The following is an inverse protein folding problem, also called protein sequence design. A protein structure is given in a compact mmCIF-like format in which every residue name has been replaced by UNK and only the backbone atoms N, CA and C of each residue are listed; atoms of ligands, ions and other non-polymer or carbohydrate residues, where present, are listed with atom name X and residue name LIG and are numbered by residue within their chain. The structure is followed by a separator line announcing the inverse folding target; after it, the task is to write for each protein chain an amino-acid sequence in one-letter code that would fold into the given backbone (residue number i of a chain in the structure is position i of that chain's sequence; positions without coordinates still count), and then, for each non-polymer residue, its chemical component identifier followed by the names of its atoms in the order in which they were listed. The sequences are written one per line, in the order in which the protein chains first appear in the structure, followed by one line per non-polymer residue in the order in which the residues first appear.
data_IF_931469023129
#
_entry.id   IF_931469023129
#
_cell.length_a   1.000
_cell.length_b   1.000
_cell.length_c   1.000
_cell.angle_alpha   90.00
_cell.angle_beta   90.00
_cell.angle_gamma   90.00
#
_symmetry.space_group_name_H-M   'P 1'
#
loop_
_entity.id
_entity.type
_entity.pdbx_description
1 polymer ?
#
# COMPACT_ATOMS: atom_id res chain seq x y z
N UNK A 1 12.16 39.86 35.57
CA UNK A 1 12.79 39.32 34.71
C UNK A 1 13.11 38.16 34.87
N UNK A 2 12.50 37.12 34.49
CA UNK A 2 12.15 36.47 33.68
C UNK A 2 13.29 36.01 32.50
N UNK A 3 13.57 35.05 32.12
CA UNK A 3 12.40 33.89 31.44
C UNK A 3 13.58 33.08 30.90
N UNK A 4 13.65 31.85 30.96
CA UNK A 4 12.39 30.63 31.33
C UNK A 4 13.65 29.53 31.99
N UNK A 5 12.36 28.67 32.64
CA UNK A 5 12.35 27.11 32.65
C UNK A 5 12.07 26.67 32.13
N UNK A 6 12.33 25.70 31.00
CA UNK A 6 12.07 24.92 29.75
C UNK A 6 12.59 23.27 30.36
N UNK A 7 11.39 22.35 30.33
CA UNK A 7 11.41 21.49 30.32
C UNK A 7 9.96 21.23 29.61
N UNK A 8 9.74 20.95 28.31
CA UNK A 8 9.59 19.93 27.67
C UNK A 8 9.77 18.98 26.63
N UNK A 9 9.42 17.77 25.97
CA UNK A 9 8.63 16.85 25.76
C UNK A 9 9.46 15.47 26.08
N UNK A 10 8.71 14.48 25.57
CA UNK A 10 8.48 13.64 25.81
C UNK A 10 9.28 12.07 25.03
N UNK A 11 10.82 12.02 25.34
CA UNK A 11 11.99 12.00 23.81
C UNK A 11 11.07 10.01 23.40
N UNK A 12 10.63 10.55 22.08
CA UNK A 12 10.03 9.27 21.36
C UNK A 12 11.81 8.53 21.25
N UNK A 13 11.73 7.33 21.49
CA UNK A 13 12.67 6.81 20.80
C UNK A 13 13.01 6.51 19.45
N UNK A 14 14.43 6.81 18.89
CA UNK A 14 14.84 6.58 17.55
C UNK A 14 13.48 5.37 16.78
N UNK A 15 13.62 5.85 15.80
CA UNK A 15 12.87 4.32 14.71
C UNK A 15 13.64 3.63 14.54
N UNK A 16 14.88 3.20 14.33
CA UNK A 16 15.63 2.27 14.66
C UNK A 16 15.62 1.36 15.91
N UNK A 17 15.45 2.01 17.00
CA UNK A 17 15.11 1.42 18.37
C UNK A 17 14.24 0.36 18.35
N UNK A 18 12.78 1.61 17.74
CA UNK A 18 11.89 0.44 18.03
C UNK A 18 11.53 -0.66 17.04
N UNK A 19 12.26 -0.17 15.77
CA UNK A 19 12.56 -1.91 15.04
C UNK A 19 13.21 -2.86 15.66
N UNK A 20 14.22 -2.56 16.39
CA UNK A 20 14.99 -3.29 16.70
C UNK A 20 14.20 -3.57 18.23
N UNK A 21 13.97 -3.05 18.82
CA UNK A 21 13.12 -3.88 20.08
C UNK A 21 11.97 -4.70 19.71
N UNK A 22 11.24 -4.64 18.18
CA UNK A 22 9.97 -5.06 18.08
C UNK A 22 10.34 -6.29 17.53
N UNK A 23 11.55 -6.28 16.65
CA UNK A 23 12.47 -7.61 15.78
C UNK A 23 12.64 -8.46 16.80
N UNK A 24 13.44 -8.30 17.84
CA UNK A 24 13.46 -8.79 19.74
C UNK A 24 12.43 -9.76 19.55
N UNK A 25 11.15 -9.15 19.94
CA UNK A 25 9.93 -9.60 20.55
C UNK A 25 9.53 -10.52 19.66
N UNK A 26 9.14 -10.03 18.51
CA UNK A 26 9.25 -10.83 17.27
C UNK A 26 9.68 -12.19 17.34
N UNK A 27 10.59 -12.32 17.43
CA UNK A 27 12.05 -13.65 17.19
C UNK A 27 11.35 -13.92 18.52
N UNK A 28 11.08 -13.59 19.74
CA UNK A 28 11.17 -14.73 20.37
C UNK A 28 10.10 -15.23 20.82
N UNK A 29 8.84 -14.42 19.96
CA UNK A 29 7.57 -15.37 19.85
C UNK A 29 7.27 -16.33 19.09
N UNK A 30 8.68 -16.13 17.81
CA UNK A 30 8.91 -17.03 16.88
C UNK A 30 9.42 -18.30 17.27
N UNK A 31 9.97 -17.94 18.51
CA UNK A 31 10.51 -18.92 19.09
C UNK A 31 12.26 -19.36 18.71
N UNK A 32 13.29 -17.66 18.16
CA UNK A 32 14.40 -17.59 18.01
C UNK A 32 15.20 -17.59 19.37
N UNK A 33 15.71 -17.77 20.53
CA UNK A 33 16.48 -18.01 21.51
C UNK A 33 17.52 -16.35 21.43
N UNK A 34 16.39 -15.12 21.87
CA UNK A 34 17.65 -13.72 21.72
C UNK A 34 18.32 -13.91 22.65
N UNK A 35 18.46 -14.37 23.69
CA UNK A 35 19.44 -14.53 25.04
C UNK A 35 21.42 -14.16 24.12
N UNK A 36 22.01 -13.66 25.22
CA UNK A 36 23.32 -13.29 24.81
C UNK A 36 23.79 -14.46 24.62
N UNK A 37 24.00 -15.45 23.73
CA UNK A 37 25.12 -16.26 23.30
C UNK A 37 24.24 -17.86 22.49
N UNK A 38 22.87 -18.01 22.79
CA UNK A 38 21.87 -18.56 22.95
C UNK A 38 21.95 -19.02 20.85
N UNK A 39 22.50 -17.92 19.97
CA UNK A 39 22.73 -18.58 18.80
C UNK A 39 21.78 -18.01 18.07
N UNK A 40 20.43 -17.29 18.60
CA UNK A 40 19.08 -17.01 17.73
C UNK A 40 19.37 -15.97 16.48
N UNK A 41 20.33 -15.01 16.82
CA UNK A 41 20.81 -14.33 16.07
C UNK A 41 21.77 -14.75 14.65
N UNK A 42 22.10 -15.84 14.81
CA UNK A 42 22.34 -16.63 13.68
C UNK A 42 21.56 -17.31 13.10
N UNK A 43 20.48 -18.14 13.85
CA UNK A 43 19.62 -18.58 13.50
C UNK A 43 18.72 -17.73 12.80
N UNK A 44 18.19 -16.80 13.14
CA UNK A 44 17.23 -15.23 12.34
C UNK A 44 18.20 -14.80 11.30
N UNK A 45 20.00 -15.08 11.13
CA UNK A 45 20.75 -14.36 10.03
C UNK A 45 20.16 -15.21 8.74
N UNK A 46 20.46 -16.63 9.32
CA UNK A 46 20.38 -18.00 8.27
C UNK A 46 18.62 -17.60 7.42
N UNK A 47 17.70 -17.59 8.44
CA UNK A 47 16.30 -17.76 8.12
C UNK A 47 16.03 -16.61 7.16
N UNK A 48 16.81 -15.29 7.33
CA UNK A 48 16.97 -14.04 6.32
C UNK A 48 17.92 -13.71 5.02
N UNK A 49 18.90 -14.70 5.51
CA UNK A 49 19.87 -14.59 4.28
C UNK A 49 20.74 -13.09 4.64
N UNK A 50 20.32 -12.46 6.19
CA UNK A 50 21.24 -11.50 5.79
C UNK A 50 22.63 -11.84 6.68
N UNK A 51 23.79 -10.72 6.80
CA UNK A 51 24.77 -11.36 7.88
C UNK A 51 24.11 -10.93 9.24
N UNK A 52 24.96 -11.87 9.96
CA UNK A 52 25.14 -11.92 11.44
C UNK A 52 25.26 -10.09 12.29
N UNK A 53 25.62 -9.63 11.44
CA UNK A 53 26.54 -8.15 11.48
C UNK A 53 25.23 -7.12 11.62
N UNK A 54 25.10 -7.17 10.37
CA UNK A 54 23.84 -6.87 10.02
C UNK A 54 21.94 -7.09 10.49
N UNK A 55 22.27 -8.19 11.27
CA UNK A 55 20.84 -8.49 12.00
C UNK A 55 21.04 -7.86 13.35
N UNK A 56 22.47 -8.25 13.78
CA UNK A 56 23.10 -7.49 15.22
C UNK A 56 22.98 -5.79 15.51
N UNK A 57 23.46 -5.32 14.51
CA UNK A 57 23.22 -4.06 13.95
C UNK A 57 21.62 -3.75 14.02
N UNK A 58 20.64 -3.81 13.65
CA UNK A 58 18.90 -4.19 13.20
C UNK A 58 18.55 -4.45 14.65
N UNK A 59 18.86 -5.05 15.58
CA UNK A 59 18.42 -5.88 16.74
C UNK A 59 18.77 -4.70 17.25
N UNK A 60 20.32 -4.51 17.67
CA UNK A 60 20.28 -3.59 18.83
C UNK A 60 20.03 -2.05 18.43
N UNK A 61 19.26 -2.05 17.02
CA UNK A 61 18.57 -0.39 16.94
C UNK A 61 19.57 0.62 16.21
N UNK A 62 21.10 -0.02 15.61
CA UNK A 62 21.27 0.90 15.46
C UNK A 62 20.87 1.19 13.56
N UNK A 63 20.58 0.30 13.02
CA UNK A 63 20.34 0.59 11.75
C UNK A 63 19.18 -0.19 11.26
N UNK A 64 18.35 0.41 10.47
CA UNK A 64 17.47 -0.14 10.11
C UNK A 64 17.42 -1.05 8.39
N UNK A 65 16.89 -2.21 8.50
CA UNK A 65 16.94 -2.93 7.17
C UNK A 65 16.96 -2.33 6.22
N UNK A 66 17.16 -3.01 5.04
CA UNK A 66 16.82 -2.39 3.21
C UNK A 66 15.34 -2.79 3.16
N UNK A 67 14.97 -2.16 1.91
CA UNK A 67 13.86 -2.50 1.34
C UNK A 67 13.74 -4.04 1.02
N UNK A 68 14.39 -4.32 0.68
CA UNK A 68 14.20 -5.29 0.23
C UNK A 68 14.57 -6.73 0.75
N UNK A 69 15.06 -6.71 1.84
CA UNK A 69 14.73 -7.49 3.23
C UNK A 69 13.80 -7.42 4.21
N UNK A 70 12.59 -6.62 4.20
CA UNK A 70 11.68 -6.69 5.15
C UNK A 70 10.64 -7.93 4.82
N UNK A 71 10.84 -8.55 3.89
CA UNK A 71 9.99 -9.37 3.51
C UNK A 71 10.70 -10.88 3.65
N UNK A 72 11.90 -10.72 3.90
CA UNK A 72 12.40 -12.02 4.64
C UNK A 72 12.20 -12.11 5.63
N UNK A 73 12.31 -10.67 6.37
CA UNK A 73 12.25 -10.83 7.85
C UNK A 73 10.71 -10.95 8.19
N UNK A 74 9.99 -10.86 7.91
CA UNK A 74 8.05 -10.87 8.01
C UNK A 74 8.49 -12.35 7.73
N UNK A 75 8.50 -12.86 6.88
CA UNK A 75 8.43 -14.26 6.47
C UNK A 75 9.08 -15.34 7.57
N UNK A 76 10.43 -14.87 8.14
CA UNK A 76 11.01 -15.27 9.21
C UNK A 76 10.51 -15.49 10.89
N UNK A 77 10.08 -14.45 10.67
CA UNK A 77 9.16 -13.92 11.79
C UNK A 77 7.52 -14.63 12.16
N UNK A 78 7.10 -14.87 11.15
CA UNK A 78 5.71 -15.37 11.03
C UNK A 78 4.59 -14.13 10.87
N UNK A 79 5.01 -13.17 10.69
CA UNK A 79 4.57 -12.18 10.59
C UNK A 79 4.14 -11.20 9.09
N UNK A 80 3.72 -9.87 9.02
CA UNK A 80 3.17 -9.18 7.77
C UNK A 80 4.02 -8.21 7.40
N UNK A 81 4.74 -7.83 6.39
CA UNK A 81 5.43 -6.34 6.15
C UNK A 81 5.25 -5.25 6.57
N UNK A 82 3.63 -5.27 6.42
CA UNK A 82 3.23 -3.85 6.66
C UNK A 82 2.86 -4.13 8.57
N UNK A 83 3.12 -5.26 9.14
CA UNK A 83 2.95 -4.81 10.58
C UNK A 83 4.07 -4.48 11.05
N UNK A 84 5.04 -4.97 10.14
CA UNK A 84 6.66 -4.64 11.16
C UNK A 84 6.84 -3.22 10.52
N UNK A 85 6.09 -2.09 9.60
CA UNK A 85 6.63 -1.12 9.33
C UNK A 85 5.19 -0.39 9.97
N UNK A 86 4.36 -0.46 10.01
CA UNK A 86 3.64 0.27 11.11
C UNK A 86 3.79 -0.08 12.62
N UNK A 87 4.52 -1.07 13.38
CA UNK A 87 4.84 -1.72 14.64
C UNK A 87 6.26 -0.93 15.22
N UNK A 88 6.68 -0.17 14.23
CA UNK A 88 8.07 -0.02 14.45
C UNK A 88 7.35 1.90 14.02
N UNK A 89 6.40 2.23 13.90
CA UNK A 89 6.21 4.20 12.66
C UNK A 89 6.93 4.31 11.77
N UNK A 90 7.24 3.22 11.46
CA UNK A 90 7.52 3.79 9.43
C UNK A 90 6.69 4.00 8.58
N UNK A 91 5.52 3.70 8.90
CA UNK A 91 4.50 4.00 8.21
C UNK A 91 3.38 4.12 9.36
N UNK A 92 2.48 4.87 8.45
CA UNK A 92 1.17 4.85 10.19
C UNK A 92 0.54 4.08 9.60
N UNK A 93 -0.60 3.95 10.50
CA UNK A 93 -1.46 2.61 10.52
C UNK A 93 -2.66 3.29 9.28
N UNK A 94 -3.08 4.17 9.06
CA UNK A 94 -3.68 5.15 7.96
C UNK A 94 -3.44 4.96 6.74
N UNK A 95 -2.38 5.06 6.44
CA UNK A 95 -0.77 5.29 5.19
C UNK A 95 -1.40 3.99 4.52
N UNK A 96 -1.35 2.70 5.25
CA UNK A 96 -1.80 1.09 4.53
C UNK A 96 -3.09 0.82 5.16
N UNK A 97 -4.18 1.09 4.90
CA UNK A 97 -5.28 0.06 5.16
C UNK A 97 -5.44 -1.20 5.21
N UNK A 98 -6.02 -2.15 5.94
CA UNK A 98 -5.73 -3.63 5.83
C UNK A 98 -6.70 -3.92 4.58
N UNK A 99 -5.58 -5.17 4.08
CA UNK A 99 -6.60 -4.94 2.51
C UNK A 99 -6.62 -4.18 1.70
N UNK A 100 -6.25 -3.08 1.53
CA UNK A 100 -6.18 -2.22 0.19
C UNK A 100 -4.65 -2.78 -0.29
N UNK A 101 -4.28 -2.37 -1.46
CA UNK A 101 -4.22 -2.42 -2.18
C UNK A 101 -4.22 -0.95 -2.80
N UNK A 102 -3.60 0.15 -2.88
CA UNK A 102 -4.21 1.44 -2.56
C UNK A 102 -4.20 1.86 -4.47
N UNK A 103 -5.18 1.91 -4.27
CA UNK A 103 -5.58 2.23 -5.75
C UNK A 103 -5.13 3.58 -6.02
N UNK A 104 -4.18 3.19 -7.57
CA UNK A 104 -3.06 3.94 -7.63
C UNK A 104 -3.41 5.44 -8.70
N UNK A 105 -4.15 6.02 -7.68
CA UNK A 105 -4.73 7.08 -8.53
C UNK A 105 -5.59 6.98 -10.02
N UNK A 106 -5.58 6.00 -10.07
CA UNK A 106 -6.37 5.26 -11.19
C UNK A 106 -8.33 5.73 -10.51
N UNK A 107 -8.89 6.83 -11.52
CA UNK A 107 -9.25 8.04 -11.11
C UNK A 107 -11.23 6.84 -11.07
N UNK A 108 -10.98 5.48 -10.55
CA UNK A 108 -12.21 4.58 -11.09
C UNK A 108 -12.72 3.67 -9.50
N UNK A 109 -12.39 4.61 -8.52
CA UNK A 109 -13.03 3.95 -7.29
C UNK A 109 -15.10 3.93 -7.32
N UNK A 110 -15.45 3.31 -7.64
CA UNK A 110 -16.60 3.21 -8.23
C UNK A 110 -17.77 4.59 -7.70
N UNK A 111 -17.03 5.72 -6.88
CA UNK A 111 -17.74 6.45 -6.12
C UNK A 111 -17.94 7.71 -7.78
N UNK A 112 -16.99 7.41 -8.69
CA UNK A 112 -16.85 8.12 -10.05
C UNK A 112 -17.57 7.67 -11.02
N UNK A 113 -18.90 6.47 -10.83
CA UNK A 113 -19.67 6.50 -11.71
C UNK A 113 -21.08 7.31 -11.91
N UNK A 114 -21.46 7.78 -10.66
CA UNK A 114 -22.11 8.94 -10.31
C UNK A 114 -21.80 10.39 -11.18
N UNK A 115 -20.52 10.16 -11.84
CA UNK A 115 -19.84 11.64 -12.65
C UNK A 115 -19.57 11.23 -13.90
N UNK A 116 -19.30 9.72 -14.26
CA UNK A 116 -19.31 9.18 -15.57
C UNK A 116 -20.35 9.61 -16.98
N UNK A 117 -21.46 10.77 -16.62
CA UNK A 117 -22.19 11.51 -17.29
C UNK A 117 -21.54 11.96 -18.33
N UNK A 118 -21.80 12.03 -19.47
CA UNK A 118 -21.57 12.79 -20.88
C UNK A 118 -21.62 14.66 -20.40
N UNK A 119 -22.78 15.03 -19.57
CA UNK A 119 -22.92 16.02 -18.92
C UNK A 119 -21.57 16.66 -18.30
N UNK A 120 -21.50 15.63 -16.90
CA UNK A 120 -20.39 15.67 -16.08
C UNK A 120 -19.07 16.22 -16.39
N UNK A 121 -18.68 15.07 -17.64
CA UNK A 121 -17.72 15.24 -18.55
C UNK A 121 -17.32 16.86 -18.80
N UNK A 122 -18.62 17.41 -19.87
CA UNK A 122 -18.30 18.68 -20.20
C UNK A 122 -18.13 19.52 -19.13
N UNK A 123 -18.93 19.60 -17.80
CA UNK A 123 -18.94 20.56 -16.90
C UNK A 123 -17.30 20.59 -16.06
N UNK A 124 -16.90 19.11 -16.03
CA UNK A 124 -15.38 19.02 -15.57
C UNK A 124 -14.33 19.63 -16.77
N UNK A 125 -14.28 19.13 -18.07
CA UNK A 125 -13.64 20.29 -19.10
C UNK A 125 -14.10 21.21 -19.15
N UNK A 126 -14.73 22.18 -18.53
CA UNK A 126 -14.93 23.44 -18.67
C UNK A 126 -16.03 23.88 -20.12
N UNK A 127 -16.71 22.97 -20.63
CA UNK A 127 -17.46 22.95 -22.24
C UNK A 127 -18.99 24.22 -21.87
N UNK A 128 -18.77 24.96 -22.27
CA UNK A 128 -19.94 26.13 -21.42
C UNK A 128 -20.54 26.37 -22.83
N UNK A 129 -19.62 26.10 -23.94
CA UNK A 129 -20.70 26.68 -25.42
C UNK A 129 -21.52 25.65 -25.55
N UNK A 130 -23.27 25.88 -25.37
CA UNK A 130 -24.28 24.98 -25.93
C UNK A 130 -23.49 24.41 -27.44
N UNK A 131 -23.41 25.10 -28.43
CA UNK A 131 -22.97 24.37 -29.27
C UNK A 131 -22.31 23.00 -29.21
N UNK A 132 -21.06 23.13 -28.68
CA UNK A 132 -20.61 22.35 -28.28
C UNK A 132 -20.14 21.07 -27.72
N UNK A 133 -21.27 21.37 -26.28
CA UNK A 133 -21.95 20.44 -25.62
C UNK A 133 -23.22 19.80 -26.20
N UNK A 134 -23.94 20.03 -27.36
CA UNK A 134 -24.85 19.33 -27.69
C UNK A 134 -24.42 18.56 -28.59
N UNK A 135 -22.98 18.94 -29.57
CA UNK A 135 -22.64 17.99 -30.02
C UNK A 135 -21.87 17.03 -29.66
N UNK A 136 -20.74 17.20 -28.50
CA UNK A 136 -20.25 16.25 -27.77
C UNK A 136 -21.40 14.85 -27.06
N UNK A 137 -22.34 15.68 -26.47
CA UNK A 137 -23.15 14.67 -26.19
C UNK A 137 -23.87 13.75 -26.94
N UNK A 138 -24.77 14.27 -27.98
CA UNK A 138 -24.61 13.62 -29.57
C UNK A 138 -23.92 12.97 -29.80
N UNK A 139 -22.62 12.79 -30.48
CA UNK A 139 -21.75 11.97 -30.55
C UNK A 139 -21.44 10.59 -29.43
N UNK A 140 -21.00 11.02 -28.18
CA UNK A 140 -21.49 10.17 -27.34
C UNK A 140 -22.35 9.28 -27.56
N UNK A 141 -23.45 9.70 -26.97
CA UNK A 141 -24.93 9.23 -27.46
C UNK A 141 -24.49 7.77 -28.42
N UNK A 142 -24.28 8.52 -29.84
CA UNK A 142 -24.24 7.75 -30.62
C UNK A 142 -23.26 6.54 -30.96
N UNK A 143 -22.15 7.10 -30.17
CA UNK A 143 -21.26 5.61 -30.19
C UNK A 143 -21.34 4.80 -29.26
N UNK A 144 -21.88 5.41 -28.26
CA UNK A 144 -22.27 3.98 -26.74
C UNK A 144 -23.62 3.32 -27.88
N UNK A 145 -24.66 3.54 -28.76
CA UNK A 145 -25.34 3.01 -29.59
C UNK A 145 -25.00 2.23 -30.50
N UNK A 146 -23.85 2.32 -31.19
CA UNK A 146 -22.92 1.59 -32.18
C UNK A 146 -22.31 0.61 -31.59
N UNK A 147 -21.72 0.85 -30.31
CA UNK A 147 -21.45 -0.24 -29.48
C UNK A 147 -22.46 -1.55 -29.40
N UNK A 148 -23.17 -1.17 -29.03
CA UNK A 148 -24.68 -2.09 -28.22
C UNK A 148 -25.18 -2.92 -29.86
N UNK A 149 -25.41 -2.02 -30.60
CA UNK A 149 -25.06 -2.72 -31.73
C UNK A 149 -24.28 -3.91 -32.21
N UNK A 150 -23.06 -3.45 -32.07
CA UNK A 150 -22.03 -4.23 -32.28
C UNK A 150 -22.18 -5.72 -31.39
N UNK A 151 -21.98 -5.51 -30.36
CA UNK A 151 -22.11 -6.85 -28.76
C UNK A 151 -23.29 -7.67 -29.35
N UNK A 152 -24.30 -6.65 -29.80
CA UNK A 152 -25.72 -7.96 -29.72
C UNK A 152 -25.59 -8.21 -31.38
N UNK A 153 -24.61 -7.78 -32.06
CA UNK A 153 -24.86 -8.57 -33.23
C UNK A 153 -23.59 -9.94 -33.52
N UNK A 154 -22.56 -9.64 -32.30
CA UNK A 154 -22.17 -10.93 -32.66
C UNK A 154 -22.63 -12.02 -31.91
N UNK A 155 -22.89 -12.07 -30.63
CA UNK A 155 -24.05 -12.68 -30.35
C UNK A 155 -24.90 -13.49 -31.04
N UNK A 156 -25.53 -12.71 -31.97
CA UNK A 156 -26.51 -13.26 -32.75
C UNK A 156 -26.35 -14.63 -33.71
N UNK A 157 -24.37 -14.09 -34.00
CA UNK A 157 -23.77 -15.51 -35.20
C UNK A 157 -23.76 -16.28 -34.22
N UNK A 158 -22.89 -16.52 -32.94
CA UNK A 158 -22.36 -17.11 -32.68
C UNK A 158 -23.51 -18.69 -32.03
N UNK A 159 -24.78 -18.13 -32.67
CA UNK A 159 -26.10 -19.19 -31.84
C UNK A 159 -27.03 -19.16 -32.95
N UNK A 160 -27.06 -19.07 -34.22
CA UNK A 160 -27.23 -19.47 -35.48
C UNK A 160 -26.60 -20.74 -36.79
N UNK A 161 -25.47 -21.44 -35.81
CA UNK A 161 -24.28 -21.96 -36.58
C UNK A 161 -24.51 -23.55 -35.58
N UNK A 162 -25.18 -24.14 -35.60
CA UNK A 162 -25.56 -25.83 -35.18
C UNK A 162 -27.10 -25.88 -36.23
N UNK A 163 -26.32 -27.33 -36.55
CA UNK A 163 -27.26 -28.48 -37.34
C UNK A 163 -27.91 -29.19 -36.32
#
# INVERSE_FOLDING_TARGET
MDTHNQTPEGGARPMAERFGALIRQLAGEAGYDMTPGAGGQLALSRATGMSTSAVGRMINGITLPRPDQFEKIARALGTDVRNLLVAAEVISSEAWPEGSIPDVRSSTSQASLSGLTPEAAADAWRITSPVIRSMLLNNIEQAIRLQREQDHGEHKAATSGAP
#
